data_IF_506761761000
#
_entry.id   IF_506761761000
#
_cell.length_a   1.000
_cell.length_b   1.000
_cell.length_c   1.000
_cell.angle_alpha   90.00
_cell.angle_beta   90.00
_cell.angle_gamma   90.00
#
_symmetry.space_group_name_H-M   'P 1'
#
loop_
_entity.id
_entity.type
_entity.pdbx_description
1 polymer ?
#
# COMPACT_ATOMS: atom_id res chain seq x y z
N UNK A 1 27.51 -11.65 1.88
CA UNK A 1 25.81 -12.26 1.90
C UNK A 1 25.49 -11.99 3.66
N UNK A 2 24.87 -10.73 3.92
CA UNK A 2 24.71 -10.05 5.05
C UNK A 2 23.87 -11.26 5.32
N UNK A 3 23.49 -11.84 6.48
CA UNK A 3 22.27 -12.75 6.87
C UNK A 3 21.28 -11.97 7.01
N UNK A 4 20.17 -12.23 7.03
CA UNK A 4 18.55 -11.43 7.70
C UNK A 4 19.28 -11.69 8.93
N UNK A 5 20.04 -11.54 10.12
CA UNK A 5 19.77 -11.54 11.24
C UNK A 5 21.13 -9.95 11.00
N UNK A 6 21.83 -9.72 10.41
CA UNK A 6 22.46 -8.42 10.25
C UNK A 6 21.49 -7.13 9.81
N UNK A 7 20.52 -7.41 8.36
CA UNK A 7 19.61 -6.43 8.42
C UNK A 7 18.50 -6.18 9.49
N UNK A 8 18.00 -6.88 10.53
CA UNK A 8 17.46 -6.88 11.63
C UNK A 8 18.47 -5.91 12.40
N UNK A 9 19.63 -6.15 12.48
CA UNK A 9 20.35 -5.52 13.72
C UNK A 9 20.83 -4.15 13.10
N UNK A 10 21.18 -3.71 11.60
CA UNK A 10 21.19 -2.66 11.22
C UNK A 10 20.15 -1.80 11.55
N UNK A 11 18.23 -2.66 11.06
CA UNK A 11 17.13 -1.86 11.75
C UNK A 11 17.18 -1.18 13.36
N UNK A 12 17.64 -2.45 14.08
CA UNK A 12 17.42 -1.87 15.51
C UNK A 12 18.67 -0.89 15.86
N UNK A 13 19.75 -0.75 15.26
CA UNK A 13 20.54 0.01 15.21
C UNK A 13 20.57 1.77 15.03
N UNK A 14 19.65 1.99 13.48
CA UNK A 14 18.85 3.18 13.50
C UNK A 14 17.87 3.41 14.24
N UNK A 15 17.47 3.30 15.61
CA UNK A 15 16.69 3.54 16.36
C UNK A 15 15.22 2.82 16.62
N UNK A 16 15.08 2.29 15.68
CA UNK A 16 13.68 1.62 15.73
C UNK A 16 13.71 0.41 16.91
N UNK A 17 12.70 0.94 18.04
CA UNK A 17 12.70 -0.12 18.81
C UNK A 17 11.57 -1.30 18.44
N UNK A 18 11.95 -2.31 18.95
CA UNK A 18 11.06 -3.71 18.94
C UNK A 18 9.85 -3.34 19.64
N UNK A 19 9.52 -2.21 20.47
CA UNK A 19 7.74 -1.83 20.79
C UNK A 19 7.48 -1.46 19.93
N UNK A 20 7.90 -0.81 18.77
CA UNK A 20 6.94 0.46 17.92
C UNK A 20 6.34 -0.04 16.80
N UNK A 21 6.52 -1.09 16.10
CA UNK A 21 5.43 -2.09 15.18
C UNK A 21 5.16 -3.34 16.05
N UNK A 22 4.07 -3.11 16.35
CA UNK A 22 3.28 -4.53 16.71
C UNK A 22 3.08 -5.89 15.69
N UNK A 23 3.96 -5.91 15.66
CA UNK A 23 3.98 -7.47 15.12
C UNK A 23 3.21 -7.94 14.24
N UNK A 24 2.55 -7.64 13.44
CA UNK A 24 1.02 -7.57 12.78
C UNK A 24 0.79 -9.35 12.00
N UNK A 25 2.00 -9.67 11.75
CA UNK A 25 2.38 -10.99 10.91
C UNK A 25 2.00 -12.13 12.08
N UNK A 26 0.68 -11.66 13.13
CA UNK A 26 0.24 -12.52 13.72
C UNK A 26 -0.22 -13.85 13.43
N UNK A 27 0.04 -14.88 13.45
CA UNK A 27 -1.14 -15.58 12.92
C UNK A 27 -2.20 -16.16 13.58
N UNK A 28 -2.83 -15.25 14.93
CA UNK A 28 -3.71 -16.08 15.28
C UNK A 28 -4.89 -15.19 14.33
N UNK A 29 -6.13 -16.08 14.33
CA UNK A 29 -7.53 -15.11 14.17
C UNK A 29 -7.52 -13.40 14.46
N UNK A 30 -7.88 -13.22 13.68
CA UNK A 30 -8.75 -11.97 14.51
C UNK A 30 -9.98 -11.91 15.64
N UNK A 31 -10.15 -11.42 16.83
CA UNK A 31 -11.19 -12.01 17.46
C UNK A 31 -12.30 -10.93 16.81
N UNK A 32 -13.57 -11.66 16.69
CA UNK A 32 -14.84 -11.10 16.30
C UNK A 32 -15.36 -10.42 17.68
N UNK A 33 -16.08 -9.40 17.30
CA UNK A 33 -17.18 -8.86 18.66
C UNK A 33 -17.96 -9.21 18.34
N UNK A 34 -18.41 -10.71 19.21
CA UNK A 34 -20.17 -10.56 19.19
C UNK A 34 -21.37 -9.80 19.81
N UNK A 35 -20.63 -8.78 20.58
CA UNK A 35 -21.65 -7.67 21.51
C UNK A 35 -22.11 -6.89 20.33
N UNK A 36 -21.87 -6.18 19.74
CA UNK A 36 -22.22 -4.53 19.09
C UNK A 36 -22.89 -4.83 17.65
N UNK A 37 -22.96 -6.21 17.05
CA UNK A 37 -23.99 -6.20 16.06
C UNK A 37 -24.90 -5.25 15.23
N UNK A 38 -26.08 -5.45 16.23
CA UNK A 38 -27.18 -4.61 15.48
C UNK A 38 -27.66 -3.44 15.56
N UNK A 39 -26.79 -2.78 16.45
CA UNK A 39 -26.65 -1.09 16.80
C UNK A 39 -26.02 -0.04 15.72
N UNK A 40 -24.71 -0.90 15.58
CA UNK A 40 -23.55 0.15 14.85
C UNK A 40 -24.16 0.06 12.94
N UNK A 41 -24.84 -1.16 12.64
CA UNK A 41 -25.21 -1.49 11.50
C UNK A 41 -26.49 -0.14 11.18
N UNK A 42 -27.13 -0.05 12.02
CA UNK A 42 -28.52 0.91 11.93
C UNK A 42 -27.62 1.76 11.78
N UNK A 43 -27.02 2.65 12.28
CA UNK A 43 -26.69 3.89 12.36
C UNK A 43 -25.48 4.03 10.80
N UNK A 44 -25.20 3.11 10.47
CA UNK A 44 -24.35 3.15 9.04
C UNK A 44 -25.35 3.14 7.95
N UNK A 45 -26.16 2.09 8.13
CA UNK A 45 -27.18 1.88 7.25
C UNK A 45 -28.22 3.05 7.12
N UNK A 46 -28.34 3.60 7.65
CA UNK A 46 -29.24 5.17 7.81
C UNK A 46 -28.35 6.39 6.98
N UNK A 47 -27.07 6.22 7.34
CA UNK A 47 -26.14 7.36 6.53
C UNK A 47 -25.50 6.99 5.12
N UNK A 48 -25.93 5.57 4.66
CA UNK A 48 -25.78 4.88 3.56
C UNK A 48 -26.68 5.45 2.21
N UNK A 49 -28.06 5.23 2.82
CA UNK A 49 -29.54 5.25 2.34
C UNK A 49 -29.89 6.94 1.93
N UNK A 50 -29.21 7.72 2.47
CA UNK A 50 -29.04 8.95 1.55
C UNK A 50 -28.50 9.25 0.29
N UNK A 51 -27.77 8.65 0.04
CA UNK A 51 -27.01 8.70 -1.46
C UNK A 51 -27.77 8.10 -2.53
N UNK A 52 -28.41 7.51 -2.45
CA UNK A 52 -29.69 6.51 -3.58
C UNK A 52 -30.68 7.88 -3.92
N UNK A 53 -30.04 8.75 -3.67
CA UNK A 53 -31.62 9.92 -4.12
C UNK A 53 -31.37 11.27 -4.19
N UNK A 54 -29.89 11.19 -5.21
CA UNK A 54 -29.30 12.17 -5.57
C UNK A 54 -28.88 11.94 -7.34
N UNK A 55 -29.90 11.02 -8.17
CA UNK A 55 -29.55 11.71 -9.69
C UNK A 55 -30.25 12.53 -10.17
N UNK A 56 -29.41 12.99 -11.03
CA UNK A 56 -29.76 14.36 -12.14
C UNK A 56 -29.93 15.70 -11.56
N UNK A 57 -28.79 16.24 -11.50
CA UNK A 57 -28.14 17.50 -12.02
C UNK A 57 -27.44 17.58 -13.43
N UNK A 58 -27.23 17.87 -14.69
CA UNK A 58 -26.89 18.05 -15.76
C UNK A 58 -26.57 19.23 -15.83
N UNK A 59 -25.61 20.19 -15.78
CA UNK A 59 -25.63 21.21 -16.52
C UNK A 59 -24.37 22.12 -16.00
N UNK A 60 -23.00 22.39 -16.77
CA UNK A 60 -22.51 23.54 -16.79
C UNK A 60 -21.42 23.30 -18.31
N UNK A 61 -21.97 23.19 -19.46
CA UNK A 61 -20.91 23.80 -20.49
C UNK A 61 -20.29 25.05 -20.76
N UNK A 62 -19.45 25.26 -21.04
CA UNK A 62 -18.51 26.74 -21.61
C UNK A 62 -17.24 27.16 -21.43
N UNK A 63 -17.08 27.63 -22.93
CA UNK A 63 -15.49 27.27 -23.49
C UNK A 63 -14.70 28.36 -22.69
N UNK A 64 -13.60 28.36 -22.49
CA UNK A 64 -12.53 29.51 -22.15
C UNK A 64 -11.62 29.03 -23.44
N UNK A 65 -11.63 30.32 -24.33
CA UNK A 65 -10.63 30.02 -25.42
C UNK A 65 -8.79 31.06 -24.75
N UNK A 66 -7.84 30.02 -24.70
CA UNK A 66 -6.50 30.82 -25.37
C UNK A 66 -5.87 30.25 -25.96
N UNK A 67 -4.84 30.53 -27.36
CA UNK A 67 -3.90 29.82 -27.70
C UNK A 67 -2.63 29.84 -27.55
N UNK A 68 -2.16 28.35 -27.67
CA UNK A 68 -0.81 28.44 -27.84
C UNK A 68 -0.53 26.85 -27.97
N UNK A 69 1.02 26.61 -28.95
CA UNK A 69 0.95 25.58 -29.82
C UNK A 69 1.57 24.02 -29.21
N UNK A 70 1.33 24.25 -27.29
CA UNK A 70 1.06 23.30 -26.87
C UNK A 70 -0.31 22.47 -26.68
N UNK A 71 -1.40 22.88 -27.52
CA UNK A 71 -2.42 22.71 -27.44
C UNK A 71 -3.11 20.81 -28.29
N UNK A 72 -1.93 20.36 -28.68
CA UNK A 72 -2.06 19.31 -29.84
C UNK A 72 -2.16 18.06 -28.73
N UNK A 73 -0.86 18.14 -27.78
CA UNK A 73 -0.67 16.78 -27.01
C UNK A 73 -1.77 16.73 -25.83
N UNK A 74 -2.12 18.14 -25.16
CA UNK A 74 -3.33 18.24 -24.17
C UNK A 74 -4.49 17.73 -24.47
N UNK A 75 -5.07 17.92 -26.04
CA UNK A 75 -6.28 17.24 -25.88
C UNK A 75 -6.58 16.19 -26.49
N UNK A 76 -5.69 15.37 -26.38
CA UNK A 76 -5.48 14.14 -26.69
C UNK A 76 -5.72 13.54 -25.28
N UNK A 77 -4.80 13.66 -24.30
CA UNK A 77 -4.60 13.24 -23.15
C UNK A 77 -5.75 13.87 -21.95
N UNK A 78 -6.76 14.41 -21.82
CA UNK A 78 -8.01 15.11 -21.86
C UNK A 78 -9.02 14.57 -22.21
N UNK A 79 -9.58 13.64 -23.25
CA UNK A 79 -10.18 12.86 -24.03
C UNK A 79 -10.78 11.61 -23.30
N UNK A 80 -11.32 11.81 -21.89
CA UNK A 80 -11.98 11.18 -21.28
C UNK A 80 -12.93 9.73 -21.93
N UNK A 81 -12.97 8.81 -21.48
CA UNK A 81 -14.47 7.67 -22.48
C UNK A 81 -15.00 7.47 -21.02
N UNK A 82 -16.27 7.41 -21.48
CA UNK A 82 -17.41 7.18 -20.68
C UNK A 82 -18.23 6.18 -21.04
N UNK A 83 -17.80 5.42 -20.25
CA UNK A 83 -18.68 3.91 -20.36
C UNK A 83 -19.38 3.37 -19.21
N UNK A 84 -20.47 3.07 -19.25
CA UNK A 84 -21.35 2.28 -17.85
C UNK A 84 -21.42 3.66 -17.16
N UNK A 85 -21.15 4.56 -17.23
CA UNK A 85 -21.61 5.62 -16.20
C UNK A 85 -19.81 5.70 -15.34
N UNK A 86 -19.07 5.67 -15.80
CA UNK A 86 -17.82 5.85 -15.21
C UNK A 86 -16.96 6.40 -16.22
N UNK A 87 -15.82 6.93 -15.90
CA UNK A 87 -14.97 7.81 -16.99
C UNK A 87 -13.42 7.09 -16.27
N UNK A 88 -12.76 7.04 -17.56
CA UNK A 88 -11.80 6.43 -17.22
C UNK A 88 -10.72 7.13 -18.68
N UNK A 89 -9.67 6.95 -18.19
CA UNK A 89 -8.00 7.67 -19.06
C UNK A 89 -8.46 7.55 -20.63
N UNK A 90 -7.84 8.28 -21.60
CA UNK A 90 -7.88 8.27 -22.93
C UNK A 90 -6.26 8.01 -23.18
N UNK A 91 -4.95 8.74 -22.62
CA UNK A 91 -4.05 8.40 -22.51
C UNK A 91 -3.34 6.40 -22.72
N UNK A 92 -3.36 5.77 -23.87
CA UNK A 92 -3.21 4.34 -24.02
C UNK A 92 -4.00 3.52 -23.40
N UNK A 93 -5.61 4.45 -23.87
CA UNK A 93 -6.87 3.87 -24.20
C UNK A 93 -6.58 2.24 -24.44
N UNK A 94 -7.46 1.24 -23.39
CA UNK A 94 -7.32 0.03 -23.43
C UNK A 94 -6.28 -0.54 -22.41
N UNK A 95 -5.39 0.17 -22.24
CA UNK A 95 -4.04 -0.63 -21.51
C UNK A 95 -4.86 -0.85 -19.68
N UNK A 96 -5.79 0.51 -19.50
CA UNK A 96 -6.00 0.16 -18.22
C UNK A 96 -7.33 0.18 -18.06
N UNK A 97 -8.37 -0.58 -16.73
CA UNK A 97 -9.44 -1.24 -16.64
C UNK A 97 -9.88 -0.38 -15.29
N UNK A 98 -9.19 0.44 -14.62
CA UNK A 98 -9.76 0.86 -13.81
C UNK A 98 -10.34 2.63 -14.09
N UNK A 99 -11.19 3.08 -13.85
CA UNK A 99 -12.07 4.70 -14.02
C UNK A 99 -11.22 5.86 -13.12
N UNK A 100 -11.33 6.43 -13.38
CA UNK A 100 -10.32 8.34 -13.21
C UNK A 100 -11.40 9.05 -13.19
N UNK A 101 -12.43 8.75 -12.60
CA UNK A 101 -14.00 9.65 -12.08
C UNK A 101 -13.30 10.03 -10.53
N UNK A 102 -14.59 11.17 -10.13
CA UNK A 102 -14.25 11.62 -9.27
C UNK A 102 -14.47 10.52 -7.63
N UNK A 103 -15.47 9.76 -8.04
CA UNK A 103 -15.71 8.61 -7.18
C UNK A 103 -14.35 7.84 -6.62
N UNK A 104 -13.82 7.36 -7.79
CA UNK A 104 -12.65 6.16 -8.08
C UNK A 104 -11.70 7.36 -7.07
N UNK A 105 -11.33 8.51 -7.29
CA UNK A 105 -10.67 9.83 -6.83
C UNK A 105 -10.89 9.68 -5.35
N UNK A 106 -11.91 9.87 -4.70
CA UNK A 106 -12.61 9.79 -3.22
C UNK A 106 -11.92 8.63 -2.58
N UNK A 107 -12.34 6.96 -3.30
CA UNK A 107 -12.37 5.76 -3.15
C UNK A 107 -10.47 5.66 -2.69
N UNK A 108 -9.74 6.32 -3.85
CA UNK A 108 -7.82 6.01 -3.70
C UNK A 108 -8.09 6.87 -2.16
N UNK A 109 -8.15 8.08 -1.93
CA UNK A 109 -7.75 8.90 -0.67
C UNK A 109 -8.66 8.26 0.45
N UNK A 110 -9.43 7.61 0.64
CA UNK A 110 -9.52 7.20 1.50
C UNK A 110 -9.08 5.43 1.65
N UNK A 111 -8.62 4.76 0.45
CA UNK A 111 -7.65 3.72 0.80
C UNK A 111 -6.19 4.56 1.35
N UNK A 112 -5.86 5.35 0.98
CA UNK A 112 -5.04 6.10 1.54
C UNK A 112 -4.44 6.33 2.55
N UNK A 113 -5.89 6.68 3.72
CA UNK A 113 -6.19 6.70 5.00
C UNK A 113 -6.29 5.33 5.23
N UNK A 114 -6.72 4.34 5.24
CA UNK A 114 -6.64 3.02 5.60
C UNK A 114 -5.24 2.36 5.60
N UNK A 115 -4.22 2.65 4.36
CA UNK A 115 -2.35 2.50 4.62
C UNK A 115 -2.24 3.12 5.70
N UNK A 116 -2.51 4.43 5.92
CA UNK A 116 -2.01 5.39 7.22
C UNK A 116 -2.76 4.51 8.64
N UNK A 117 -3.97 4.68 8.88
CA UNK A 117 -4.25 3.74 9.60
C UNK A 117 -3.31 2.43 10.17
N UNK A 118 -2.64 1.68 9.10
CA UNK A 118 -2.15 0.21 8.74
C UNK A 118 -0.84 0.67 9.58
N UNK A 119 -0.26 2.00 9.09
CA UNK A 119 1.16 2.63 9.61
C UNK A 119 1.26 3.13 10.60
N UNK A 120 0.42 3.27 11.31
CA UNK A 120 0.62 4.41 12.47
C UNK A 120 1.01 6.20 12.05
N UNK A 121 0.21 6.31 10.85
CA UNK A 121 0.65 7.50 10.34
C UNK A 121 1.83 7.59 9.37
N UNK A 122 2.73 6.22 9.11
CA UNK A 122 4.03 6.03 8.36
C UNK A 122 3.91 6.28 6.80
N UNK A 123 4.25 6.65 5.97
CA UNK A 123 3.76 7.06 4.24
C UNK A 123 4.65 5.75 4.04
N UNK A 124 5.73 5.05 5.24
CA UNK A 124 6.31 3.80 4.31
C UNK A 124 7.30 2.91 5.47
N UNK A 125 7.68 1.97 5.04
CA UNK A 125 8.64 1.08 6.06
C UNK A 125 10.21 1.07 5.94
N UNK A 126 10.71 1.30 4.41
CA UNK A 126 12.08 1.69 3.83
C UNK A 126 12.55 2.32 4.98
N UNK A 127 13.85 2.52 5.34
CA UNK A 127 14.80 2.33 6.49
C UNK A 127 15.57 3.12 5.10
N UNK A 128 14.97 4.79 4.83
CA UNK A 128 15.29 5.69 4.01
C UNK A 128 15.96 6.78 4.70
N UNK A 129 17.16 7.34 4.67
CA UNK A 129 17.44 8.66 5.23
C UNK A 129 17.80 9.86 4.11
N UNK A 130 16.73 10.96 4.89
CA UNK A 130 16.70 12.36 3.89
C UNK A 130 16.65 11.95 2.78
N UNK A 131 16.00 11.32 1.85
CA UNK A 131 16.00 11.29 0.68
C UNK A 131 15.88 12.39 -0.13
N UNK A 132 17.08 12.88 -1.20
CA UNK A 132 16.90 14.28 -1.98
C UNK A 132 15.94 13.97 -2.86
N UNK A 133 15.98 13.17 -3.85
CA UNK A 133 14.80 12.23 -4.66
C UNK A 133 14.07 11.02 -4.90
N UNK A 134 12.20 11.63 -4.99
CA UNK A 134 12.04 10.42 -4.89
C UNK A 134 10.85 10.11 -5.55
N UNK A 135 10.54 9.12 -6.39
CA UNK A 135 9.81 8.55 -7.33
C UNK A 135 8.44 7.66 -6.48
N UNK A 136 7.43 8.48 -6.91
CA UNK A 136 5.57 8.21 -6.37
C UNK A 136 4.91 7.24 -8.09
N UNK A 137 5.43 5.95 -8.28
CA UNK A 137 5.14 5.25 -9.66
C UNK A 137 3.39 4.51 -9.28
N UNK A 138 2.44 5.51 -10.48
CA UNK A 138 0.94 5.35 -10.14
C UNK A 138 1.06 5.98 -9.51
N UNK A 139 1.03 7.08 -9.08
CA UNK A 139 0.78 8.51 -8.19
C UNK A 139 -0.90 8.08 -7.96
N UNK A 140 -1.29 7.74 -8.93
CA UNK A 140 -3.07 8.28 -8.49
C UNK A 140 -3.35 9.85 -8.78
N UNK A 141 -4.26 10.06 -7.19
CA UNK A 141 -4.58 11.14 -7.01
C UNK A 141 -3.51 12.39 -6.06
N UNK A 142 -2.39 11.75 -6.23
CA UNK A 142 -0.69 12.17 -5.86
C UNK A 142 -0.99 12.28 -3.79
N UNK A 143 -2.22 11.99 -3.38
CA UNK A 143 -1.92 12.23 -2.16
C UNK A 143 -0.69 11.76 -1.42
N UNK A 144 -0.31 10.62 -1.56
CA UNK A 144 1.10 9.77 -1.30
C UNK A 144 2.09 10.77 -1.29
N UNK A 145 2.51 11.44 -2.60
CA UNK A 145 3.60 12.18 -3.05
C UNK A 145 3.32 13.59 -2.28
N UNK A 146 1.89 14.08 -2.05
CA UNK A 146 1.72 15.61 -1.65
C UNK A 146 2.32 15.06 0.24
N UNK A 147 2.13 13.93 0.47
CA UNK A 147 1.91 14.31 2.15
C UNK A 147 3.50 13.87 1.92
N UNK A 148 4.15 13.29 1.82
CA UNK A 148 6.00 12.92 1.47
C UNK A 148 6.27 14.48 1.13
N UNK A 149 6.17 15.31 -0.14
CA UNK A 149 6.63 16.42 -0.28
C UNK A 149 6.44 17.34 1.32
N UNK A 150 5.59 17.37 1.90
CA UNK A 150 5.18 18.16 3.09
C UNK A 150 6.09 17.48 4.23
N UNK A 151 6.24 16.60 4.08
CA UNK A 151 6.93 15.10 5.43
C UNK A 151 9.08 15.93 5.18
N UNK A 152 9.34 16.05 3.77
CA UNK A 152 10.00 16.32 3.63
C UNK A 152 10.55 17.46 2.49
N UNK A 153 10.59 18.62 2.59
CA UNK A 153 10.38 19.79 2.50
C UNK A 153 11.89 20.24 1.10
N UNK A 154 12.87 19.61 1.86
CA UNK A 154 14.33 19.35 1.41
C UNK A 154 14.64 17.95 -0.21
N UNK A 155 13.82 17.15 -0.19
CA UNK A 155 13.29 16.33 -1.33
C UNK A 155 12.54 16.70 -2.32
N UNK A 156 13.42 16.52 -3.91
CA UNK A 156 12.38 16.74 -4.86
C UNK A 156 11.85 15.13 -5.16
N UNK A 157 10.24 15.59 -5.22
CA UNK A 157 9.29 14.25 -5.24
C UNK A 157 8.59 14.63 -6.63
N UNK A 158 8.93 13.21 -7.44
CA UNK A 158 7.77 13.17 -9.16
C UNK A 158 6.50 12.07 -8.58
N UNK A 159 5.74 12.49 -9.44
CA UNK A 159 4.68 11.64 -9.03
C UNK A 159 4.28 11.30 -10.37
N UNK A 160 4.27 10.17 -11.25
CA UNK A 160 4.04 9.79 -12.48
C UNK A 160 2.86 8.85 -12.44
N UNK A 161 1.86 9.19 -13.67
CA UNK A 161 0.47 8.77 -13.63
C UNK A 161 0.02 8.63 -15.36
N UNK A 162 -0.56 7.33 -15.37
CA UNK A 162 -1.33 7.69 -16.92
C UNK A 162 -2.69 8.88 -16.85
N UNK A 163 -3.26 9.12 -16.14
CA UNK A 163 -4.23 10.10 -15.85
C UNK A 163 -3.81 11.47 -15.20
N UNK A 164 -4.23 12.40 -15.82
CA UNK A 164 -3.66 13.92 -15.22
C UNK A 164 -5.02 14.34 -14.60
N UNK A 165 -5.34 13.84 -13.07
CA UNK A 165 -6.31 14.16 -11.98
C UNK A 165 -5.63 14.48 -10.88
N UNK A 166 -4.59 14.92 -10.65
CA UNK A 166 -3.46 15.63 -9.62
C UNK A 166 -4.26 16.97 -9.26
N UNK A 167 -4.27 17.37 -8.08
CA UNK A 167 -4.44 18.78 -8.07
C UNK A 167 -3.52 19.94 -8.56
N UNK A 168 -4.23 20.89 -8.67
CA UNK A 168 -3.39 21.97 -9.15
C UNK A 168 -2.69 22.80 -8.16
N UNK A 169 -2.62 22.70 -6.92
CA UNK A 169 -2.11 22.95 -6.04
C UNK A 169 -1.42 22.01 -5.12
N UNK A 170 0.05 22.46 -5.10
CA UNK A 170 0.66 21.54 -4.74
C UNK A 170 1.64 22.00 -3.86
N UNK A 171 2.44 21.18 -2.93
CA UNK A 171 4.02 21.54 -2.43
C UNK A 171 4.96 21.95 -3.43
N UNK A 172 5.79 22.84 -3.10
CA UNK A 172 6.54 23.96 -4.45
C UNK A 172 7.75 23.12 -4.93
N UNK A 173 8.46 21.61 -3.61
CA UNK A 173 9.33 20.87 -3.85
C UNK A 173 9.00 19.25 -4.77
N UNK A 174 7.24 18.97 -4.89
CA UNK A 174 6.57 18.13 -6.06
C UNK A 174 6.55 18.72 -7.41
N UNK A 175 6.35 17.84 -8.28
CA UNK A 175 6.05 17.86 -9.99
C UNK A 175 5.34 16.69 -10.20
N UNK A 176 3.92 16.84 -10.85
CA UNK A 176 3.70 15.37 -11.14
C UNK A 176 3.51 15.36 -12.90
N UNK A 177 4.28 14.06 -13.30
CA UNK A 177 4.49 13.95 -14.82
C UNK A 177 2.91 12.92 -15.36
N UNK A 178 2.78 13.46 -16.63
CA UNK A 178 1.82 12.07 -17.04
C UNK A 178 2.76 11.11 -18.08
N UNK A 179 2.88 10.26 -17.82
CA UNK A 179 3.71 8.85 -18.95
C UNK A 179 3.02 7.86 -18.13
N UNK A 180 3.64 6.63 -19.15
CA UNK A 180 3.48 4.84 -19.02
C UNK A 180 4.53 4.64 -18.51
N UNK A 181 4.87 4.01 -17.26
CA UNK A 181 5.64 3.22 -16.45
C UNK A 181 6.10 2.10 -17.23
N UNK A 182 5.43 1.61 -17.99
CA UNK A 182 5.89 0.16 -18.53
C UNK A 182 6.60 0.75 -19.99
N UNK A 183 6.39 2.33 -20.61
CA UNK A 183 7.53 3.14 -21.65
C UNK A 183 8.92 2.91 -21.05
N UNK A 184 10.32 3.21 -21.83
CA UNK A 184 11.66 3.46 -21.32
C UNK A 184 11.70 4.48 -20.41
N UNK A 185 12.19 4.51 -19.42
CA UNK A 185 12.35 5.97 -17.99
C UNK A 185 13.57 6.44 -18.82
N UNK A 186 13.22 8.13 -18.80
CA UNK A 186 14.32 9.00 -18.94
C UNK A 186 14.73 9.70 -18.68
N UNK A 187 14.39 9.84 -16.86
CA UNK A 187 14.89 10.30 -15.99
C UNK A 187 17.00 10.80 -15.95
N UNK A 188 16.91 12.41 -16.18
CA UNK A 188 18.04 12.84 -16.27
C UNK A 188 19.29 12.10 -15.06
N UNK A 189 18.16 12.46 -13.82
CA UNK A 189 18.81 12.31 -12.21
C UNK A 189 18.09 11.16 -12.11
N UNK A 190 19.29 10.34 -10.93
CA UNK A 190 18.44 9.05 -9.89
C UNK A 190 17.39 9.02 -8.63
N UNK A 191 16.68 8.79 -8.63
CA UNK A 191 16.40 8.66 -7.34
C UNK A 191 16.99 7.85 -6.06
N UNK A 192 16.82 7.98 -5.03
CA UNK A 192 17.28 7.78 -3.81
C UNK A 192 16.33 6.63 -2.74
N UNK A 193 14.57 7.06 -3.19
CA UNK A 193 13.91 6.42 -3.24
C UNK A 193 12.99 6.24 -3.66
N UNK A 194 12.05 4.89 -4.57
CA UNK A 194 11.28 4.74 -5.73
C UNK A 194 10.03 4.49 -4.66
N UNK A 195 8.86 4.98 -4.89
CA UNK A 195 7.43 3.90 -4.30
C UNK A 195 6.39 3.29 -5.25
N UNK A 196 5.98 2.23 -4.94
CA UNK A 196 4.65 2.14 -5.98
C UNK A 196 3.91 1.35 -5.10
N UNK A 197 2.64 1.91 -5.27
CA UNK A 197 1.19 1.38 -4.67
C UNK A 197 -0.01 0.88 -5.58
N UNK A 198 -0.39 -0.40 -4.96
CA UNK A 198 -1.63 -0.29 -5.82
C UNK A 198 -1.32 -0.30 -7.24
N UNK A 199 -0.74 -1.13 -7.65
CA UNK A 199 -0.34 -1.10 -9.06
C UNK A 199 -0.92 -2.34 -10.07
N UNK A 200 -1.29 -3.47 -8.99
CA UNK A 200 -1.41 -4.66 -9.24
C UNK A 200 -3.33 -4.35 -10.15
N UNK A 201 -3.19 -5.51 -11.47
CA UNK A 201 -3.93 -5.33 -12.23
C UNK A 201 -3.70 -4.37 -13.34
N UNK A 202 -2.60 -3.44 -13.32
CA UNK A 202 -2.54 -2.39 -14.07
C UNK A 202 -0.79 -2.61 -14.72
N UNK A 203 -0.04 -3.15 -14.36
CA UNK A 203 1.53 -3.70 -15.14
C UNK A 203 1.35 -5.19 -15.40
N UNK A 204 1.98 -4.86 -17.18
CA UNK A 204 1.97 -6.10 -17.76
C UNK A 204 3.40 -7.34 -17.01
N UNK A 205 4.22 -6.67 -17.09
CA UNK A 205 5.40 -6.83 -17.18
C UNK A 205 6.03 -6.17 -15.62
N UNK A 206 6.14 -7.12 -14.31
CA UNK A 206 6.76 -6.26 -13.46
C UNK A 206 8.80 -6.73 -13.14
N UNK A 207 8.94 -7.90 -13.98
CA UNK A 207 10.30 -8.19 -14.21
C UNK A 207 10.87 -6.44 -15.09
N UNK A 208 10.76 -6.24 -15.82
CA UNK A 208 10.74 -4.99 -16.45
C UNK A 208 10.57 -3.47 -16.10
N UNK A 209 9.74 -3.59 -15.19
CA UNK A 209 9.22 -2.24 -14.82
C UNK A 209 10.25 -2.12 -13.23
N UNK A 210 10.87 -3.27 -12.70
CA UNK A 210 11.48 -3.47 -11.01
C UNK A 210 13.11 -3.30 -12.26
N UNK A 211 13.05 -3.63 -13.44
CA UNK A 211 14.63 -3.53 -14.17
C UNK A 211 14.68 -1.81 -14.10
N UNK A 212 13.85 -1.10 -14.58
CA UNK A 212 14.01 0.15 -14.87
C UNK A 212 13.86 1.27 -13.27
N UNK A 213 13.34 0.53 -12.44
CA UNK A 213 13.56 0.93 -11.04
C UNK A 213 14.99 1.15 -10.68
N UNK A 214 15.64 -0.23 -10.62
CA UNK A 214 16.89 -0.68 -10.50
C UNK A 214 17.90 0.44 -11.34
N UNK A 215 17.26 0.26 -12.00
CA UNK A 215 18.69 1.32 -13.14
C UNK A 215 18.35 2.74 -13.03
N UNK A 216 17.28 2.62 -12.43
CA UNK A 216 17.03 4.60 -11.97
C UNK A 216 17.60 4.74 -10.21
N UNK A 217 17.24 3.89 -9.71
CA UNK A 217 17.82 4.24 -8.37
C UNK A 217 19.28 4.59 -8.35
N UNK A 218 19.71 5.32 -7.07
CA UNK A 218 21.15 5.58 -6.83
C UNK A 218 21.89 4.25 -5.88
N UNK A 219 23.18 4.45 -5.91
CA UNK A 219 23.37 2.65 -5.18
C UNK A 219 22.99 3.12 -3.66
N UNK A 220 22.86 2.10 -3.17
CA UNK A 220 22.38 2.61 -1.65
C UNK A 220 20.77 2.64 -1.90
N UNK A 221 20.16 3.41 -2.39
CA UNK A 221 18.91 4.19 -2.53
C UNK A 221 17.99 2.56 -2.51
N UNK A 222 16.19 2.44 -2.23
CA UNK A 222 15.18 1.93 -1.76
C UNK A 222 14.15 2.11 -2.92
N UNK A 223 13.89 0.75 -3.06
CA UNK A 223 12.54 0.85 -3.94
C UNK A 223 11.25 0.02 -2.44
N UNK A 224 10.07 0.53 -2.40
CA UNK A 224 9.16 -0.31 -1.53
C UNK A 224 7.68 0.03 -2.74
N UNK A 225 7.32 -1.71 -2.38
CA UNK A 225 6.09 -2.09 -2.95
C UNK A 225 5.13 -2.34 -2.00
N UNK A 226 3.53 -1.42 -2.39
CA UNK A 226 2.61 -1.76 -1.30
C UNK A 226 1.10 -2.19 -2.23
N UNK A 227 0.77 -3.77 -1.84
CA UNK A 227 -0.30 -3.96 -2.29
C UNK A 227 -1.14 -5.13 -1.48
N UNK A 228 -2.45 -5.08 -1.60
CA UNK A 228 -3.37 -6.14 -1.11
C UNK A 228 -2.93 -7.61 -2.32
N UNK A 229 -3.44 -8.08 -1.73
CA UNK A 229 -3.99 -9.44 -1.76
C UNK A 229 -5.53 -9.82 -2.34
N UNK A 230 -6.11 -9.49 -3.41
CA UNK A 230 -7.28 -9.53 -3.53
C UNK A 230 -8.07 -10.71 -3.75
N UNK A 231 -7.57 -11.72 -2.88
CA UNK A 231 -8.39 -12.89 -2.01
C UNK A 231 -8.73 -12.17 -0.58
N UNK A 232 -10.67 -12.87 -0.25
CA UNK A 232 -10.53 -12.26 0.84
C UNK A 232 -10.59 -13.70 1.69
N UNK A 233 -10.40 -13.82 2.86
CA UNK A 233 -10.33 -15.38 3.75
C UNK A 233 -11.05 -15.02 4.83
N UNK A 234 -11.63 -16.50 5.73
CA UNK A 234 -12.35 -16.39 6.85
C UNK A 234 -11.76 -17.11 7.61
N UNK A 235 -11.55 -16.95 8.88
CA UNK A 235 -10.98 -17.76 9.49
C UNK A 235 -12.33 -18.89 10.78
N UNK A 236 -13.27 -18.33 10.42
CA UNK A 236 -14.42 -19.04 10.89
C UNK A 236 -15.73 -19.93 10.07
N UNK A 237 -15.33 -19.66 8.92
CA UNK A 237 -15.79 -20.45 8.07
C UNK A 237 -17.36 -19.24 7.40
N UNK A 238 -17.42 -17.96 8.04
CA UNK A 238 -18.34 -17.57 7.40
C UNK A 238 -18.45 -16.55 6.27
N UNK A 239 -17.36 -16.89 5.76
CA UNK A 239 -16.82 -16.31 3.91
C UNK A 239 -17.89 -17.38 2.98
N UNK A 240 -18.51 -18.61 3.84
CA UNK A 240 -19.39 -18.99 2.99
C UNK A 240 -20.62 -18.38 3.01
N UNK A 241 -20.84 -17.62 3.56
CA UNK A 241 -21.80 -16.52 3.85
C UNK A 241 -22.03 -15.45 2.28
N UNK A 242 -20.92 -15.45 1.75
CA UNK A 242 -20.58 -14.55 0.64
C UNK A 242 -20.45 -14.68 -0.59
N UNK A 243 -21.31 -15.94 -1.28
CA UNK A 243 -21.18 -16.63 -2.47
C UNK A 243 -20.93 -15.72 -3.62
N UNK A 244 -21.77 -14.61 -3.76
CA UNK A 244 -21.26 -13.34 -4.67
C UNK A 244 -20.14 -12.79 -5.41
N UNK A 245 -18.92 -12.66 -3.65
CA UNK A 245 -18.06 -11.67 -3.28
C UNK A 245 -17.36 -13.36 -3.94
N UNK A 246 -17.19 -14.58 -3.39
CA UNK A 246 -16.31 -15.44 -4.01
C UNK A 246 -16.47 -15.33 -5.58
N UNK A 247 -17.65 -15.29 -6.19
CA UNK A 247 -18.08 -15.08 -7.78
C UNK A 247 -16.94 -13.84 -8.31
N UNK A 248 -17.39 -13.47 -7.22
CA UNK A 248 -17.01 -11.59 -7.80
C UNK A 248 -15.62 -11.78 -7.92
N UNK A 249 -14.63 -12.27 -6.99
CA UNK A 249 -13.16 -12.48 -6.99
C UNK A 249 -12.71 -13.55 -8.06
N UNK A 250 -13.52 -14.60 -8.19
CA UNK A 250 -12.97 -15.49 -9.04
C UNK A 250 -12.82 -14.92 -10.41
N UNK A 251 -14.25 -14.30 -10.74
CA UNK A 251 -14.51 -13.54 -12.15
C UNK A 251 -13.15 -11.90 -12.42
N UNK A 252 -12.74 -11.65 -10.86
CA UNK A 252 -11.64 -10.66 -11.38
C UNK A 252 -10.31 -11.32 -11.48
N UNK A 253 -10.00 -12.60 -10.96
CA UNK A 253 -8.90 -13.23 -11.59
C UNK A 253 -8.71 -13.77 -12.85
N UNK A 254 -9.75 -14.25 -13.04
CA UNK A 254 -10.15 -14.81 -14.49
C UNK A 254 -9.94 -13.84 -15.48
N UNK A 255 -10.51 -12.80 -15.67
CA UNK A 255 -10.85 -11.53 -16.30
C UNK A 255 -9.10 -10.52 -16.37
N UNK A 256 -8.30 -10.81 -15.22
CA UNK A 256 -6.80 -10.05 -15.14
C UNK A 256 -6.12 -10.77 -15.70
N UNK A 257 -6.22 -12.11 -15.86
CA UNK A 257 -5.36 -13.19 -16.59
C UNK A 257 -6.04 -13.03 -18.20
N UNK A 258 -6.82 -12.95 -18.22
CA UNK A 258 -7.21 -13.18 -19.94
C UNK A 258 -6.80 -11.95 -20.43
N UNK A 259 -6.85 -10.75 -19.73
CA UNK A 259 -6.09 -9.41 -19.85
C UNK A 259 -4.62 -9.16 -19.87
N UNK A 260 -3.74 -10.05 -19.11
CA UNK A 260 -2.45 -9.75 -19.10
C UNK A 260 -2.22 -9.03 -18.00
N UNK A 261 -2.38 -8.71 -17.51
CA UNK A 261 -2.10 -8.22 -16.11
C UNK A 261 -2.61 -8.65 -14.53
N UNK A 262 -1.98 -9.45 -13.87
CA UNK A 262 -2.56 -9.90 -12.60
C UNK A 262 -2.63 -8.96 -11.66
N UNK A 263 -4.06 -9.26 -11.07
CA UNK A 263 -4.26 -8.19 -10.05
C UNK A 263 -3.77 -8.73 -8.61
N UNK A 264 -3.27 -10.28 -8.61
CA UNK A 264 -2.90 -11.10 -7.27
C UNK A 264 -1.35 -11.15 -7.52
N UNK A 265 -0.66 -9.84 -7.50
CA UNK A 265 0.77 -9.91 -7.62
C UNK A 265 1.06 -9.81 -6.00
N UNK A 266 0.81 -9.40 -4.93
CA UNK A 266 1.43 -8.49 -4.02
C UNK A 266 2.72 -9.98 -3.44
N UNK A 267 2.03 -11.10 -3.00
CA UNK A 267 2.45 -11.89 -2.54
C UNK A 267 4.00 -12.30 -3.63
N UNK A 268 4.11 -12.01 -4.17
CA UNK A 268 5.06 -11.99 -5.40
C UNK A 268 6.32 -10.98 -5.45
N UNK A 269 6.10 -9.99 -4.60
CA UNK A 269 6.91 -8.59 -4.84
C UNK A 269 8.39 -9.08 -3.90
N UNK A 270 8.62 -9.70 -3.01
CA UNK A 270 9.77 -10.20 -2.52
C UNK A 270 10.30 -11.12 -3.39
N UNK A 271 10.28 -12.04 -4.24
CA UNK A 271 10.62 -13.34 -4.76
C UNK A 271 11.39 -11.94 -6.55
N UNK A 272 10.36 -11.21 -6.98
CA UNK A 272 10.81 -10.17 -7.71
C UNK A 272 11.72 -9.30 -7.15
N UNK A 273 12.17 -8.52 -6.42
CA UNK A 273 12.89 -7.75 -5.52
C UNK A 273 14.38 -8.74 -5.71
N UNK A 274 14.36 -9.57 -4.96
CA UNK A 274 15.49 -10.88 -5.06
C UNK A 274 15.72 -11.35 -6.48
N UNK A 275 14.93 -11.58 -7.39
CA UNK A 275 15.18 -11.92 -8.89
C UNK A 275 15.69 -10.13 -9.70
N UNK A 276 15.37 -9.26 -9.38
CA UNK A 276 15.95 -8.31 -10.02
C UNK A 276 17.29 -7.47 -9.72
N UNK A 277 17.72 -8.22 -8.38
CA UNK A 277 18.93 -8.32 -7.93
C UNK A 277 19.13 -6.76 -6.90
N UNK A 278 18.10 -6.87 -5.81
CA UNK A 278 17.99 -6.01 -4.58
C UNK A 278 18.29 -7.09 -3.85
N UNK A 279 19.32 -6.63 -2.86
CA UNK A 279 19.34 -6.88 -1.70
C UNK A 279 18.77 -6.32 -0.11
N UNK A 280 18.69 -7.12 1.01
CA UNK A 280 18.07 -6.44 1.93
C UNK A 280 16.54 -6.99 2.20
N UNK A 281 15.90 -7.15 1.42
CA UNK A 281 14.59 -7.51 0.47
C UNK A 281 13.59 -7.82 2.19
N UNK A 282 13.17 -6.97 2.34
CA UNK A 282 12.17 -7.19 3.60
C UNK A 282 10.82 -7.36 3.08
N UNK A 283 10.27 -8.45 3.71
CA UNK A 283 8.69 -8.49 3.88
C UNK A 283 7.83 -8.31 4.76
N UNK A 284 6.43 -7.46 5.15
CA UNK A 284 5.83 -7.17 6.23
C UNK A 284 4.58 -7.49 5.01
N UNK A 285 3.52 -8.00 5.92
CA UNK A 285 2.12 -8.22 5.97
C UNK A 285 0.83 -8.32 7.00
N UNK A 286 -0.15 -7.73 6.51
CA UNK A 286 -1.06 -7.47 7.20
C UNK A 286 -2.19 -7.84 7.19
N UNK A 287 -3.30 -9.01 8.30
CA UNK A 287 -4.56 -9.47 8.06
C UNK A 287 -4.94 -8.14 8.25
N UNK A 288 -6.45 -7.54 7.17
CA UNK A 288 -7.16 -6.48 7.03
C UNK A 288 -8.42 -7.18 7.41
N UNK A 289 -9.71 -6.21 8.59
CA UNK A 289 -10.80 -6.83 8.10
C UNK A 289 -11.80 -6.28 7.13
N UNK A 290 -12.26 -6.84 6.00
CA UNK A 290 -13.20 -6.34 5.20
C UNK A 290 -14.28 -5.32 5.23
N UNK A 291 -14.90 -5.59 6.74
CA UNK A 291 -16.06 -5.07 7.28
C UNK A 291 -15.45 -5.02 8.78
N UNK A 292 -16.50 -3.94 9.48
CA UNK A 292 -16.14 -3.30 11.09
C UNK A 292 -16.36 -4.92 12.01
N UNK A 293 -16.10 -5.80 11.66
CA UNK A 293 -16.86 -7.31 12.68
C UNK A 293 -15.21 -7.55 13.86
N UNK A 294 -14.49 -7.12 13.85
CA UNK A 294 -13.43 -7.30 14.72
C UNK A 294 -13.34 -6.89 16.28
N UNK A 295 -13.23 -7.08 17.31
CA UNK A 295 -13.28 -7.21 18.22
C UNK A 295 -12.04 -6.08 18.83
N UNK A 296 -11.29 -5.92 18.43
CA UNK A 296 -10.65 -4.75 18.71
C UNK A 296 -10.59 -3.45 17.86
N UNK A 297 -10.31 -2.05 18.65
CA UNK A 297 -10.78 -0.97 18.34
C UNK A 297 -9.67 -0.54 16.74
N UNK A 298 -8.61 -0.83 16.79
CA UNK A 298 -7.90 -0.63 15.68
C UNK A 298 -8.23 -1.15 14.34
N UNK A 299 -8.47 -2.81 14.44
CA UNK A 299 -8.65 -3.28 13.38
C UNK A 299 -10.60 -3.21 12.89
N UNK A 300 -11.22 -2.95 14.20
CA UNK A 300 -12.98 -2.45 13.82
C UNK A 300 -12.78 -1.13 12.63
N UNK A 301 -11.88 0.00 13.26
CA UNK A 301 -11.80 1.37 12.38
C UNK A 301 -11.11 0.73 11.02
N UNK A 302 -10.10 0.17 10.74
CA UNK A 302 -9.76 -0.50 9.67
C UNK A 302 -10.64 -0.90 8.84
N UNK A 303 -11.27 -2.17 9.44
CA UNK A 303 -12.42 -2.70 8.69
C UNK A 303 -13.74 -1.90 8.83
N UNK A 304 -14.05 -0.84 8.81
CA UNK A 304 -15.12 0.45 8.56
C UNK A 304 -15.06 0.99 7.48
N UNK A 305 -13.50 1.81 7.35
CA UNK A 305 -13.03 2.00 6.36
C UNK A 305 -12.61 1.26 5.03
N UNK A 306 -11.95 -0.30 5.27
CA UNK A 306 -12.28 -0.86 4.36
C UNK A 306 -13.77 -1.55 4.13
N UNK A 307 -14.86 -1.65 4.64
CA UNK A 307 -15.82 -1.68 4.34
C UNK A 307 -16.65 -0.68 3.12
N UNK A 308 -16.19 0.59 3.26
CA UNK A 308 -16.67 1.68 2.51
C UNK A 308 -15.94 1.69 1.13
N UNK A 309 -14.48 1.67 1.30
CA UNK A 309 -13.58 1.24 0.08
C UNK A 309 -13.90 -0.14 -0.85
N UNK A 310 -14.64 -0.76 -0.42
CA UNK A 310 -15.08 -2.59 -0.86
C UNK A 310 -16.33 -2.29 -1.77
N UNK A 311 -17.27 -1.12 -1.14
CA UNK A 311 -18.87 -1.06 -1.52
C UNK A 311 -18.18 -0.08 -2.94
N UNK A 312 -17.18 0.71 -2.59
CA UNK A 312 -17.08 1.49 -4.21
C UNK A 312 -16.35 0.49 -4.94
N UNK A 313 -15.18 0.27 -4.58
CA UNK A 313 -14.35 -0.77 -5.45
C UNK A 313 -14.72 -2.01 -5.86
N UNK A 314 -15.93 -2.29 -5.72
CA UNK A 314 -16.77 -3.33 -6.17
C UNK A 314 -17.60 -3.02 -7.81
N UNK A 315 -17.59 -1.62 -7.62
CA UNK A 315 -18.19 -1.59 -9.43
C UNK A 315 -17.04 -0.85 -10.17
N UNK A 316 -15.24 -0.09 -9.41
CA UNK A 316 -14.46 0.54 -10.03
C UNK A 316 -13.33 -0.57 -10.23
N UNK A 317 -13.35 -1.63 -9.88
CA UNK A 317 -12.87 -3.05 -9.89
C UNK A 317 -13.33 -3.95 -11.13
N UNK A 318 -14.72 -4.08 -10.84
CA UNK A 318 -15.64 -5.33 -11.66
C UNK A 318 -16.35 -4.63 -12.67
N UNK A 319 -16.77 -3.57 -13.10
CA UNK A 319 -17.32 -3.20 -14.51
C UNK A 319 -16.62 -3.34 -15.78
N UNK A 320 -15.81 -2.98 -16.19
CA UNK A 320 -14.62 -2.73 -17.05
C UNK A 320 -13.87 -4.47 -17.26
N UNK A 321 -13.62 -4.96 -15.99
CA UNK A 321 -13.08 -6.75 -16.00
C UNK A 321 -14.32 -7.42 -16.54
N UNK A 322 -15.22 -7.54 -16.25
CA UNK A 322 -16.60 -8.26 -16.32
C UNK A 322 -17.34 -7.92 -17.37
N UNK A 323 -17.33 -6.28 -18.15
CA UNK A 323 -18.33 -6.23 -19.35
C UNK A 323 -17.23 -6.49 -20.46
N UNK A 324 -15.78 -5.89 -20.29
CA UNK A 324 -14.69 -5.36 -21.71
C UNK A 324 -14.41 -6.63 -22.20
N UNK A 325 -13.63 -7.94 -20.53
CA UNK A 325 -13.03 -8.67 -20.76
C UNK A 325 -13.78 -10.35 -20.33
N UNK A 326 -14.64 -10.49 -19.68
CA UNK A 326 -15.55 -11.49 -19.60
C UNK A 326 -17.02 -11.90 -20.40
N UNK A 327 -17.17 -10.22 -20.94
CA UNK A 327 -18.40 -10.46 -21.96
C UNK A 327 -20.06 -10.12 -21.21
N UNK A 328 -19.76 -10.12 -20.23
CA UNK A 328 -20.87 -9.95 -19.43
C UNK A 328 -21.92 -8.59 -19.87
N UNK A 329 -22.97 -8.35 -19.92
CA UNK A 329 -23.79 -7.46 -19.68
C UNK A 329 -23.76 -6.54 -18.49
N UNK A 330 -23.43 -5.53 -18.50
CA UNK A 330 -23.71 -3.78 -17.58
C UNK A 330 -24.42 -4.66 -16.49
N UNK A 331 -26.06 -5.22 -16.86
CA UNK A 331 -26.98 -5.23 -16.21
C UNK A 331 -26.74 -6.96 -15.34
N UNK A 332 -25.87 -7.63 -16.12
CA UNK A 332 -25.95 -8.93 -14.71
C UNK A 332 -24.57 -8.81 -13.94
N UNK A 333 -23.78 -7.86 -14.51
CA UNK A 333 -22.20 -7.23 -13.35
C UNK A 333 -23.41 -6.47 -12.56
N UNK A 334 -24.52 -5.59 -12.81
CA UNK A 334 -25.15 -5.14 -11.23
C UNK A 334 -25.72 -5.76 -10.85
N UNK A 335 -26.07 -6.81 -11.33
CA UNK A 335 -26.67 -8.14 -10.04
C UNK A 335 -25.79 -8.73 -9.39
N UNK A 336 -24.64 -9.39 -9.78
CA UNK A 336 -23.56 -9.49 -8.96
C UNK A 336 -22.91 -8.32 -7.77
N UNK A 337 -22.55 -7.55 -8.88
CA UNK A 337 -22.16 -5.74 -7.71
C UNK A 337 -23.02 -5.67 -6.36
N UNK A 338 -24.62 -5.99 -6.90
CA UNK A 338 -25.93 -5.55 -5.46
C UNK A 338 -25.72 -6.99 -4.35
N UNK A 339 -25.18 -7.80 -5.02
CA UNK A 339 -24.77 -9.28 -3.88
C UNK A 339 -23.93 -8.99 -3.13
N UNK A 340 -22.27 -9.21 -3.89
CA UNK A 340 -21.20 -8.69 -2.77
C UNK A 340 -20.86 -7.29 -2.38
N UNK A 341 -22.09 -6.02 -2.18
CA UNK A 341 -22.10 -5.14 -1.41
C UNK A 341 -23.25 -5.38 -0.29
N UNK A 342 -24.09 -6.39 -0.57
CA UNK A 342 -25.02 -6.90 0.40
C UNK A 342 -23.94 -7.72 1.32
N UNK A 343 -23.00 -8.56 1.02
CA UNK A 343 -22.31 -9.53 1.58
C UNK A 343 -21.95 -8.44 2.70
N UNK A 344 -20.98 -6.99 1.99
CA UNK A 344 -19.87 -6.60 2.94
C UNK A 344 -20.85 -5.76 3.96
N UNK A 345 -22.28 -5.61 3.71
CA UNK A 345 -23.15 -5.23 4.92
C UNK A 345 -23.64 -5.98 5.78
N UNK A 346 -23.22 -7.57 5.75
CA UNK A 346 -23.58 -8.55 6.41
C UNK A 346 -22.65 -8.64 7.82
N UNK A 347 -23.09 -8.10 8.76
CA UNK A 347 -21.89 -8.14 10.13
C UNK A 347 -21.80 -9.63 10.23
N UNK A 348 -22.74 -11.10 10.01
CA UNK A 348 -22.24 -12.46 9.82
C UNK A 348 -20.45 -12.76 9.30
N UNK A 349 -20.58 -11.71 8.07
CA UNK A 349 -19.72 -12.61 7.25
C UNK A 349 -18.20 -11.67 7.63
N UNK A 350 -17.02 -12.41 7.85
CA UNK A 350 -16.02 -12.20 8.61
C UNK A 350 -14.94 -12.23 7.98
N UNK A 351 -14.82 -11.52 7.03
CA UNK A 351 -13.66 -11.83 5.63
C UNK A 351 -12.65 -10.69 5.84
N UNK A 352 -11.69 -10.90 5.70
CA UNK A 352 -10.39 -10.32 5.51
C UNK A 352 -9.53 -10.58 4.82
N UNK A 353 -8.71 -9.46 4.15
CA UNK A 353 -7.52 -9.79 3.13
C UNK A 353 -6.16 -9.83 3.81
N UNK A 354 -4.63 -9.71 2.70
CA UNK A 354 -3.57 -9.81 3.56
C UNK A 354 -3.42 -8.07 2.17
N UNK A 355 -2.62 -7.50 3.45
CA UNK A 355 -1.66 -6.36 2.79
C UNK A 355 -0.13 -6.62 2.77
N UNK A 356 0.55 -6.38 1.95
CA UNK A 356 1.87 -7.04 1.57
C UNK A 356 3.04 -5.07 1.29
N UNK A 357 3.66 -5.12 2.57
CA UNK A 357 4.96 -4.31 1.88
C UNK A 357 5.86 -4.66 2.28
N UNK A 358 6.63 -4.37 0.78
CA UNK A 358 8.01 -5.20 0.55
C UNK A 358 8.90 -3.89 -0.45
N UNK A 359 10.29 -3.77 0.74
CA UNK A 359 11.04 -3.14 0.69
C UNK A 359 12.82 -3.67 0.14
N UNK A 360 13.55 -3.26 -1.01
CA UNK A 360 14.83 -3.43 -1.24
C UNK A 360 15.89 -2.88 -1.36
N UNK A 361 16.80 -2.78 -1.33
CA UNK A 361 18.02 -1.95 -1.11
C UNK A 361 18.40 -2.39 -2.82
N UNK A 362 19.26 -0.92 -3.56
CA UNK A 362 19.77 -0.98 -4.52
C UNK A 362 21.51 -1.62 -3.94
N UNK A 363 22.11 -2.68 -4.61
CA UNK A 363 23.11 -3.04 -4.03
C UNK A 363 24.68 -1.61 -4.38
N UNK A 364 25.43 -1.65 -3.07
CA UNK A 364 25.99 -0.38 -3.00
C UNK A 364 27.53 -1.17 -4.46
N UNK A 365 27.74 -0.89 -5.22
CA UNK A 365 28.89 -1.53 -6.22
C UNK A 365 30.47 -1.27 -5.31
N UNK A 366 30.95 -2.41 -4.82
CA UNK A 366 31.71 -2.62 -4.23
C UNK A 366 33.00 -2.43 -5.49
N UNK A 367 33.93 -0.82 -5.13
CA UNK A 367 34.30 -0.60 -6.05
C UNK A 367 35.70 -1.99 -6.25
N UNK A 368 35.54 -2.60 -6.95
CA UNK A 368 36.80 -3.50 -6.96
C UNK A 368 37.80 -2.64 -8.24
N UNK A 369 38.55 -1.91 -7.37
CA UNK A 369 39.78 -1.45 -8.03
C UNK A 369 40.29 -2.59 -8.66
N UNK A 370 40.38 -2.64 -10.09
CA UNK A 370 40.89 -3.34 -10.97
C UNK A 370 42.05 -2.91 -10.69
N UNK A 371 43.23 -3.45 -9.75
CA UNK A 371 44.96 -3.33 -10.22
C UNK A 371 45.09 -3.41 -11.56
N UNK A 372 45.12 -3.02 -12.13
CA UNK A 372 46.15 -3.85 -13.36
C UNK A 372 47.52 -4.09 -12.89
N UNK A 373 47.42 -5.41 -13.45
CA UNK A 373 49.08 -6.13 -13.12
C UNK A 373 49.57 -5.20 -13.71
N UNK A 374 50.59 -4.62 -12.20
CA UNK A 374 51.94 -4.06 -12.75
C UNK A 374 52.81 -4.73 -13.28
N UNK A 375 53.72 -4.24 -14.58
CA UNK A 375 54.05 -4.93 -15.38
C UNK A 375 55.59 -4.44 -14.77
N UNK A 376 56.26 -5.41 -14.85
CA UNK A 376 57.63 -5.50 -14.90
C UNK A 376 58.05 -4.83 -13.60
N UNK A 377 58.78 -5.51 -12.51
CA UNK A 377 60.18 -5.38 -11.88
C UNK A 377 60.86 -6.68 -11.49
N UNK A 378 62.20 -6.20 -11.21
CA UNK A 378 62.65 -7.77 -12.14
C UNK A 378 63.40 -8.66 -10.71
N UNK A 379 63.71 -9.76 -10.81
CA UNK A 379 64.02 -11.18 -9.88
C UNK A 379 65.19 -10.52 -9.61
N UNK A 380 65.22 -10.51 -8.66
CA UNK A 380 66.74 -10.99 -7.52
C UNK A 380 66.52 -12.03 -6.42
N UNK A 381 67.39 -13.07 -6.78
CA UNK A 381 67.69 -14.14 -5.99
C UNK A 381 68.34 -13.84 -4.78
N UNK A 382 68.28 -15.28 -3.64
CA UNK A 382 69.20 -15.43 -2.69
C UNK A 382 68.29 -15.17 -1.67
N UNK A 383 68.13 -16.14 -0.52
CA UNK A 383 68.90 -17.12 -0.15
C UNK A 383 68.00 -17.22 1.58
N UNK A 384 68.15 -18.62 2.07
CA UNK A 384 68.12 -19.16 2.85
C UNK A 384 68.02 -18.65 4.26
N UNK A 385 67.26 -18.90 5.29
CA UNK A 385 67.18 -18.78 6.51
C UNK A 385 66.29 -19.05 7.85
N UNK A 386 66.35 -20.46 7.95
CA UNK A 386 65.52 -21.66 9.42
C UNK A 386 65.86 -20.54 10.40
N UNK A 387 64.51 -20.96 10.95
CA UNK A 387 64.52 -21.92 12.84
C UNK A 387 63.36 -21.06 13.74
N UNK A 388 62.18 -22.00 13.91
CA UNK A 388 61.64 -22.89 14.70
C UNK A 388 61.28 -21.71 15.96
N UNK A 389 59.85 -22.41 16.27
CA UNK A 389 59.88 -22.34 18.16
C UNK A 389 58.67 -21.51 18.35
N UNK A 390 57.98 -22.16 19.56
CA UNK A 390 57.53 -21.36 20.35
C UNK A 390 55.93 -21.65 21.12
N UNK A 391 55.26 -22.67 20.98
CA UNK A 391 54.09 -23.33 21.58
C UNK A 391 54.49 -22.55 23.41
N UNK A 392 53.36 -21.89 23.91
CA UNK A 392 53.27 -22.35 25.13
C UNK A 392 51.49 -22.29 25.90
N UNK A 393 51.16 -23.24 26.60
CA UNK A 393 49.64 -23.55 26.65
C UNK A 393 49.70 -22.32 28.33
N UNK A 394 48.04 -22.59 28.48
CA UNK A 394 47.15 -22.89 29.82
C UNK A 394 47.19 -21.45 31.05
N UNK A 395 45.18 -21.66 31.02
CA UNK A 395 44.96 -21.95 32.61
C UNK A 395 44.30 -20.50 32.88
N UNK A 396 43.05 -20.80 33.18
CA UNK A 396 42.36 -21.68 34.08
C UNK A 396 41.14 -21.13 34.70
N UNK A 397 40.12 -21.52 35.18
CA UNK A 397 38.98 -21.73 36.10
C UNK A 397 38.47 -21.00 36.38
N UNK A 398 37.02 -21.29 36.52
CA UNK A 398 36.35 -21.05 38.08
C UNK A 398 36.14 -20.25 38.69
N UNK A 399 34.37 -19.62 38.55
CA UNK A 399 33.88 -19.28 39.37
C UNK A 399 31.56 -18.96 39.27
N UNK A 400 31.51 -20.11 39.29
CA UNK A 400 29.82 -20.25 40.18
C UNK A 400 29.79 -19.29 41.18
N UNK A 401 28.71 -18.28 41.30
CA UNK A 401 27.89 -17.57 42.18
C UNK A 401 26.53 -18.11 42.13
N UNK A 402 25.62 -18.80 42.69
CA UNK A 402 24.36 -18.78 43.16
C UNK A 402 23.88 -17.74 43.93
N UNK A 403 22.48 -16.95 43.99
CA UNK A 403 21.51 -16.44 44.38
C UNK A 403 20.27 -16.70 44.31
N UNK A 404 19.83 -17.38 45.01
CA UNK A 404 18.18 -17.47 45.87
C UNK A 404 17.00 -16.54 45.43
N UNK A 405 15.49 -16.43 44.79
CA UNK A 405 14.81 -16.81 44.91
C UNK A 405 14.14 -15.63 45.81
N UNK A 406 12.84 -14.86 45.34
CA UNK A 406 12.04 -14.04 46.26
C UNK A 406 10.59 -13.92 45.36
N UNK A 407 9.79 -14.46 45.97
CA UNK A 407 8.53 -15.04 45.68
C UNK A 407 7.64 -13.49 46.05
N UNK A 408 7.19 -12.87 44.74
CA UNK A 408 6.07 -11.88 45.26
C UNK A 408 4.56 -12.43 44.66
N UNK A 409 3.84 -12.71 45.38
CA UNK A 409 2.52 -12.14 45.52
C UNK A 409 1.64 -12.28 44.49
N UNK A 410 1.09 -13.18 43.76
CA UNK A 410 -0.17 -12.30 42.63
C UNK A 410 -0.95 -12.22 43.65
N UNK A 411 -1.75 -10.87 43.80
CA UNK A 411 -3.08 -9.86 44.09
C UNK A 411 -3.80 -9.76 43.02
N UNK A 412 -4.83 -10.45 42.97
CA UNK A 412 -6.36 -10.19 42.21
C UNK A 412 -6.23 -8.88 42.47
N UNK A 413 -6.42 -7.98 41.52
CA UNK A 413 -7.65 -6.53 41.61
C UNK A 413 -8.64 -6.93 40.84
N UNK A 414 -9.63 -6.99 41.62
CA UNK A 414 -11.32 -6.71 40.75
C UNK A 414 -10.68 -5.71 40.35
N UNK A 415 -11.63 -5.68 38.87
CA UNK A 415 -11.67 -4.28 38.21
C UNK A 415 -13.02 -4.01 38.17
N UNK A 416 -13.24 -3.08 38.57
CA UNK A 416 -14.32 -2.35 38.74
C UNK A 416 -15.24 -2.28 38.07
N UNK A 417 -16.53 -2.29 37.73
CA UNK A 417 -17.85 -2.21 36.53
C UNK A 417 -17.61 -0.96 35.74
N UNK A 418 -17.55 0.12 36.52
CA UNK A 418 -17.42 1.43 36.55
C UNK A 418 -16.80 2.20 35.54
N UNK A 419 -15.13 1.33 35.66
CA UNK A 419 -14.03 1.66 34.40
C UNK A 419 -14.75 1.42 32.97
N UNK A 420 -14.89 -0.14 32.84
CA UNK A 420 -15.53 -0.87 32.09
C UNK A 420 -16.43 0.25 31.18
N UNK A 421 -17.83 0.63 31.71
CA UNK A 421 -18.76 1.34 31.36
C UNK A 421 -18.43 3.13 31.25
N UNK A 422 -17.10 3.70 31.48
CA UNK A 422 -16.69 4.96 30.94
C UNK A 422 -15.96 4.61 29.53
N UNK A 423 -15.17 3.32 29.21
CA UNK A 423 -14.09 3.02 28.62
C UNK A 423 -15.37 2.63 27.29
N UNK A 424 -16.26 2.13 27.34
CA UNK A 424 -17.42 2.15 26.57
C UNK A 424 -18.07 2.92 25.65
N UNK A 425 -18.23 3.93 26.92
CA UNK A 425 -18.79 5.48 26.45
C UNK A 425 -17.86 5.95 25.91
N UNK A 426 -16.64 6.54 26.08
CA UNK A 426 -15.38 6.85 25.41
C UNK A 426 -15.62 6.57 24.04
N UNK A 427 -15.27 5.11 23.78
CA UNK A 427 -15.09 4.46 22.35
C UNK A 427 -16.51 4.40 21.33
N UNK A 428 -17.69 4.63 21.87
CA UNK A 428 -18.78 5.05 21.10
C UNK A 428 -18.67 6.13 20.60
N UNK A 429 -18.05 7.48 21.35
CA UNK A 429 -17.89 8.35 21.14
C UNK A 429 -17.34 9.51 19.98
N UNK A 430 -15.79 8.43 19.91
CA UNK A 430 -15.08 8.34 19.16
C UNK A 430 -15.49 7.80 17.70
N UNK A 431 -16.48 6.53 17.43
CA UNK A 431 -16.56 6.41 16.38
C UNK A 431 -17.64 6.74 15.93
N UNK A 432 -18.68 7.40 16.58
CA UNK A 432 -19.36 8.61 16.01
C UNK A 432 -18.50 9.76 15.40
N UNK A 433 -17.47 9.95 15.83
CA UNK A 433 -16.70 11.52 16.17
C UNK A 433 -15.93 10.96 14.43
N UNK A 434 -15.97 9.79 14.15
CA UNK A 434 -14.92 9.72 12.65
C UNK A 434 -16.07 9.63 12.03
N UNK A 435 -17.30 8.75 12.48
CA UNK A 435 -18.18 8.85 11.27
C UNK A 435 -18.92 10.51 10.98
N UNK A 436 -18.87 11.20 12.14
CA UNK A 436 -19.08 12.45 11.46
C UNK A 436 -17.89 13.49 10.76
N UNK A 437 -16.65 12.88 10.95
CA UNK A 437 -15.67 13.45 10.08
C UNK A 437 -16.08 13.09 9.03
N UNK A 438 -16.04 11.80 8.39
CA UNK A 438 -16.13 11.61 6.85
C UNK A 438 -17.68 11.89 6.59
N UNK A 439 -18.82 12.02 6.95
CA UNK A 439 -20.00 13.24 6.47
C UNK A 439 -19.59 14.64 6.26
N UNK A 440 -18.52 14.99 6.65
CA UNK A 440 -18.24 16.54 7.04
C UNK A 440 -16.80 16.61 5.60
N UNK A 441 -16.07 15.53 5.57
CA UNK A 441 -15.73 15.95 4.23
C UNK A 441 -15.90 15.42 3.25
N UNK A 442 -16.54 14.66 2.89
CA UNK A 442 -17.77 14.41 1.93
C UNK A 442 -18.67 15.76 1.38
N UNK A 443 -19.23 16.67 2.44
CA UNK A 443 -19.65 18.06 2.34
C UNK A 443 -18.51 18.98 2.08
N UNK A 444 -17.34 18.87 2.37
CA UNK A 444 -16.31 20.05 1.82
C UNK A 444 -16.09 19.58 0.55
N UNK A 445 -16.01 18.77 0.15
CA UNK A 445 -15.48 18.22 -1.33
C UNK A 445 -16.81 18.97 -2.23
N UNK A 446 -18.10 19.24 -2.26
CA UNK A 446 -19.26 20.23 -2.63
C UNK A 446 -19.10 20.91 -2.59
N UNK A 447 -18.44 21.79 -1.56
CA UNK A 447 -18.87 23.48 -1.32
C UNK A 447 -17.50 24.10 -2.30
N UNK A 448 -16.56 23.38 -2.77
CA UNK A 448 -15.24 24.07 -3.43
C UNK A 448 -15.83 24.08 -4.99
N UNK A 449 -16.54 23.00 -5.24
CA UNK A 449 -16.37 22.99 -6.77
C UNK A 449 -18.19 24.32 -6.80
N UNK A 450 -18.02 24.81 -6.27
CA UNK A 450 -19.38 25.98 -6.50
C UNK A 450 -18.79 27.87 -6.19
N UNK A 451 -18.06 28.19 -6.74
CA UNK A 451 -17.63 29.47 -6.97
C UNK A 451 -16.42 29.64 -7.99
#
# INVERSE_FOLDING_TARGET
MATSQEAIDAFNAAGGSRQDIQDYTNPNPIEVDVMILPELFKNISLLVKDNDALENDSAFGGPASSNTSKTSLTSGITRYREENGRRYHAYRDGKYLMPNDDDEQDRMDLLHHVFNLVLDGKLYLAPIENPQRVLDVGTGTGIWAIDFADQYPSSHVVGCDLSPIQPGWIPPNLEFEIDDVEDTWRYSQKFDFIHIRSLGGSIASWPHLLDQARDNLNEGGFIELVDFEYHGYSDDGTGELAPSFQKWQAGLDEASRLFGRDLNVAMKFKDWLEEAGFEAVVERHWRLPMAPWARDRRNKEIGLYMQQNMLDATVAYGMAHFTRILGWSPEEYQVLAAGVRNEFKDPRVHNWCNMYIVYGRKPISSGEETIAPAVGAPVLSSGAGFVSGGEMKLGGEDKEKDRKGENTNVRDEKVNGKEIEQKKNESESDIEAAVKVMAQEKGKGKRKSGR
#
